data_IF_957580284291
#
_entry.id   IF_957580284291
#
_cell.length_a   1.000
_cell.length_b   1.000
_cell.length_c   1.000
_cell.angle_alpha   90.00
_cell.angle_beta   90.00
_cell.angle_gamma   90.00
#
_symmetry.space_group_name_H-M   'P 1'
#
loop_
_entity.id
_entity.type
_entity.pdbx_description
1 polymer ?
#
# COMPACT_ATOMS: atom_id res chain seq x y z
N UNK A 1 -11.12 -82.02 4.86
CA UNK A 1 -10.64 -81.85 3.55
C UNK A 1 -11.05 -80.36 4.22
N UNK A 2 -9.98 -79.14 4.02
CA UNK A 2 -10.40 -77.97 4.21
C UNK A 2 -10.36 -77.03 3.64
N UNK A 3 -11.55 -76.70 2.78
CA UNK A 3 -11.10 -75.25 2.11
C UNK A 3 -10.59 -73.96 2.53
N UNK A 4 -9.80 -73.65 2.10
CA UNK A 4 -9.22 -72.33 2.52
C UNK A 4 -9.52 -71.23 1.34
N UNK A 5 -10.16 -70.66 2.08
CA UNK A 5 -10.90 -69.29 1.69
C UNK A 5 -9.84 -67.90 1.59
N UNK A 6 -9.29 -67.91 0.72
CA UNK A 6 -8.48 -66.62 0.38
C UNK A 6 -9.07 -65.37 0.28
N UNK A 7 -9.09 -64.40 1.11
CA UNK A 7 -9.93 -63.01 1.47
C UNK A 7 -8.77 -61.84 0.79
N UNK A 8 -9.17 -61.89 -0.33
CA UNK A 8 -8.12 -61.20 -1.35
C UNK A 8 -8.51 -59.36 -0.68
N UNK A 9 -7.58 -58.59 0.33
CA UNK A 9 -8.24 -57.26 0.30
C UNK A 9 -7.78 -56.61 -0.64
N UNK A 10 -8.80 -55.75 -1.35
CA UNK A 10 -8.60 -54.89 -2.47
C UNK A 10 -8.21 -53.57 -1.43
N UNK A 11 -6.76 -53.38 -1.08
CA UNK A 11 -6.58 -51.68 -0.63
C UNK A 11 -6.61 -50.86 -1.61
N UNK A 12 -7.50 -50.28 -1.98
CA UNK A 12 -7.79 -48.85 -2.72
C UNK A 12 -7.42 -48.14 -2.34
N UNK A 13 -5.94 -47.65 -2.42
CA UNK A 13 -5.40 -46.56 -2.51
C UNK A 13 -6.28 -45.58 -3.02
N UNK A 14 -7.20 -44.79 -2.19
CA UNK A 14 -7.28 -43.21 -2.33
C UNK A 14 -5.93 -42.13 -2.80
N UNK A 15 -5.52 -42.45 -3.64
CA UNK A 15 -4.82 -41.27 -3.91
C UNK A 15 -5.59 -40.26 -4.16
N UNK A 16 -5.79 -39.77 -3.13
CA UNK A 16 -6.11 -38.09 -2.74
C UNK A 16 -4.74 -37.06 -3.56
N UNK A 17 -5.65 -37.19 -4.26
CA UNK A 17 -4.71 -36.07 -5.39
C UNK A 17 -5.06 -34.51 -4.62
N UNK A 18 -4.75 -34.35 -3.86
CA UNK A 18 -4.98 -32.88 -3.31
C UNK A 18 -4.20 -32.08 -4.16
N UNK A 19 -4.75 -31.26 -4.83
CA UNK A 19 -4.43 -30.27 -6.14
C UNK A 19 -3.92 -29.39 -4.82
N UNK A 20 -3.32 -29.38 -4.11
CA UNK A 20 -2.83 -27.93 -3.41
C UNK A 20 -3.18 -26.98 -4.62
N UNK A 21 -3.92 -26.26 -4.14
CA UNK A 21 -4.53 -25.14 -4.92
C UNK A 21 -3.20 -23.93 -4.99
N UNK A 22 -2.24 -23.70 -5.60
CA UNK A 22 -1.06 -23.01 -5.51
C UNK A 22 -1.78 -21.44 -5.09
N UNK A 23 -2.22 -21.25 -3.98
CA UNK A 23 -2.66 -19.87 -4.26
C UNK A 23 -1.64 -19.14 -4.36
N UNK A 24 -1.90 -17.86 -5.37
CA UNK A 24 -0.63 -17.01 -6.13
C UNK A 24 -0.56 -16.43 -5.30
N UNK A 25 0.49 -15.87 -4.62
CA UNK A 25 0.81 -15.23 -3.57
C UNK A 25 2.36 -14.79 -3.50
N UNK A 26 2.52 -13.97 -2.21
CA UNK A 26 3.78 -13.14 -1.82
C UNK A 26 4.26 -13.75 -0.50
N UNK A 27 5.83 -14.25 -0.11
CA UNK A 27 6.07 -14.28 1.31
C UNK A 27 6.89 -12.94 1.92
N UNK A 28 6.58 -13.26 2.97
CA UNK A 28 6.23 -11.59 3.73
C UNK A 28 7.02 -12.37 5.04
N UNK A 29 8.28 -11.72 5.38
CA UNK A 29 9.40 -11.90 7.09
C UNK A 29 9.93 -11.04 6.79
N UNK A 30 10.19 -11.12 8.14
CA UNK A 30 10.92 -10.20 9.44
C UNK A 30 11.63 -10.15 10.44
N UNK A 31 12.78 -9.40 10.64
CA UNK A 31 14.02 -9.45 11.81
C UNK A 31 13.12 -8.20 12.40
N UNK A 32 12.90 -7.78 13.53
CA UNK A 32 12.32 -6.80 14.21
C UNK A 32 12.86 -6.94 15.75
N UNK A 33 13.53 -5.98 15.98
CA UNK A 33 13.99 -5.53 17.46
C UNK A 33 13.05 -5.57 18.30
N UNK A 34 12.34 -5.79 19.54
CA UNK A 34 11.49 -5.33 20.38
C UNK A 34 10.18 -6.30 19.58
N UNK A 35 10.24 -6.70 18.96
CA UNK A 35 9.04 -7.48 18.29
C UNK A 35 8.83 -9.10 19.46
N UNK A 36 7.76 -9.12 20.35
CA UNK A 36 8.17 -10.04 20.92
C UNK A 36 6.53 -10.84 20.72
N UNK A 37 7.00 -12.70 21.43
CA UNK A 37 6.05 -13.93 21.73
C UNK A 37 4.46 -13.34 21.45
N UNK A 38 3.55 -13.79 21.09
CA UNK A 38 2.14 -13.16 20.74
C UNK A 38 1.89 -11.70 20.39
N UNK A 39 2.67 -10.96 20.24
CA UNK A 39 2.49 -9.75 19.18
C UNK A 39 1.58 -9.91 18.17
N UNK A 40 0.96 -8.87 17.56
CA UNK A 40 -0.09 -9.22 16.53
C UNK A 40 0.35 -8.17 15.39
N UNK A 41 0.96 -8.59 14.26
CA UNK A 41 1.46 -7.63 13.08
C UNK A 41 0.00 -7.22 12.15
N UNK A 42 -0.56 -6.13 11.92
CA UNK A 42 -2.13 -6.32 10.84
C UNK A 42 -1.19 -5.49 9.46
N UNK A 43 -1.45 -6.38 8.48
CA UNK A 43 -1.27 -5.68 6.89
C UNK A 43 -2.35 -5.44 6.57
N UNK A 44 -2.52 -4.15 6.39
CA UNK A 44 -3.36 -3.49 5.62
C UNK A 44 -3.37 -3.51 3.77
N UNK A 45 -4.36 -3.70 3.10
CA UNK A 45 -4.27 -3.52 2.08
C UNK A 45 -5.16 -2.78 1.36
N UNK A 46 -4.62 -1.27 0.36
CA UNK A 46 -5.30 0.04 0.15
C UNK A 46 -5.58 0.08 -1.11
N UNK A 47 -6.84 0.40 -1.71
CA UNK A 47 -6.79 0.33 -3.09
C UNK A 47 -6.68 2.01 -3.60
N UNK A 48 -5.89 1.70 -4.93
CA UNK A 48 -5.32 3.31 -5.48
C UNK A 48 -6.58 3.52 -6.84
N UNK A 49 -6.93 4.95 -6.71
CA UNK A 49 -5.74 6.34 -6.27
C UNK A 49 -6.44 6.27 -5.06
N UNK A 50 -7.40 6.01 -4.34
CA UNK A 50 -8.81 6.66 -2.87
C UNK A 50 -8.25 6.27 -2.17
N UNK A 51 -7.13 5.37 -2.07
CA UNK A 51 -6.75 5.18 -0.49
C UNK A 51 -7.34 4.22 0.30
N UNK A 52 -8.59 3.66 -0.26
CA UNK A 52 -9.22 3.07 0.54
C UNK A 52 -9.17 1.59 1.11
N UNK A 53 -9.18 1.28 1.94
CA UNK A 53 -8.52 -0.05 3.01
C UNK A 53 -9.71 -0.92 2.02
N UNK A 54 -8.84 -2.05 2.04
CA UNK A 54 -9.87 -3.09 0.85
C UNK A 54 -9.81 -4.71 1.93
N UNK A 55 -8.47 -4.32 2.93
CA UNK A 55 -8.61 -5.70 3.52
C UNK A 55 -7.42 -5.64 4.93
N UNK A 56 -7.42 -6.49 5.40
CA UNK A 56 -6.29 -6.75 6.70
C UNK A 56 -6.25 -8.03 6.93
N UNK A 57 -4.92 -8.60 6.67
CA UNK A 57 -4.42 -9.74 7.06
C UNK A 57 -3.61 -9.94 8.37
N UNK A 58 -3.78 -10.62 9.48
CA UNK A 58 -3.30 -10.43 10.97
C UNK A 58 -2.26 -11.71 10.53
N UNK A 59 -0.92 -11.40 11.14
CA UNK A 59 0.70 -12.21 11.38
C UNK A 59 0.73 -12.21 13.10
N UNK A 60 0.26 -13.29 13.35
CA UNK A 60 0.96 -13.36 14.60
C UNK A 60 2.38 -13.95 15.03
N UNK A 61 2.83 -13.26 15.72
CA UNK A 61 4.30 -13.24 16.33
C UNK A 61 4.70 -14.49 16.87
N UNK A 62 5.18 -15.70 16.61
CA UNK A 62 5.12 -17.07 16.86
C UNK A 62 6.78 -17.44 17.66
N UNK A 63 7.89 -16.55 17.21
CA UNK A 63 9.11 -16.43 17.60
C UNK A 63 9.22 -15.06 17.91
N UNK A 64 10.24 -15.00 18.97
CA UNK A 64 11.02 -13.44 19.56
C UNK A 64 11.40 -12.86 18.13
N UNK A 65 11.50 -11.43 17.93
CA UNK A 65 12.04 -10.66 17.00
C UNK A 65 12.20 -11.04 15.63
N UNK A 66 10.74 -11.91 14.97
CA UNK A 66 11.08 -12.30 13.69
C UNK A 66 9.54 -12.38 13.74
N UNK A 67 8.89 -12.22 12.06
CA UNK A 67 7.62 -13.32 11.80
C UNK A 67 8.03 -13.62 10.45
N UNK A 68 6.84 -14.49 9.73
CA UNK A 68 6.81 -14.66 8.40
C UNK A 68 5.14 -15.25 8.31
N UNK A 69 4.73 -15.11 6.86
CA UNK A 69 3.98 -15.26 6.59
C UNK A 69 3.70 -15.18 5.04
N UNK A 70 2.95 -16.22 4.82
CA UNK A 70 2.25 -16.44 3.22
C UNK A 70 0.80 -15.83 2.91
N UNK A 71 1.45 -14.45 1.87
CA UNK A 71 -0.08 -13.35 2.04
C UNK A 71 -0.54 -13.82 0.18
N UNK A 72 -1.81 -14.08 0.11
CA UNK A 72 -2.31 -14.29 -0.60
C UNK A 72 -2.57 -13.27 -1.86
N UNK A 73 -2.57 -13.26 -3.19
CA UNK A 73 -2.68 -12.38 -3.26
C UNK A 73 -2.96 -12.24 -4.92
N UNK A 74 -3.72 -11.95 -5.96
CA UNK A 74 -3.64 -11.83 -7.57
C UNK A 74 -2.74 -10.97 -8.20
N UNK A 75 -2.58 -9.94 -7.56
CA UNK A 75 -1.40 -8.88 -8.45
C UNK A 75 -0.99 -7.97 -7.60
N UNK A 76 -0.05 -7.28 -8.52
CA UNK A 76 0.43 -6.22 -7.58
C UNK A 76 -0.10 -5.24 -6.51
N UNK A 77 -0.06 -5.26 -5.55
CA UNK A 77 -0.41 -5.04 -4.19
C UNK A 77 0.66 -3.92 -3.36
N UNK A 78 0.02 -2.88 -2.81
CA UNK A 78 0.58 -1.95 -1.73
C UNK A 78 -0.21 -2.42 -0.53
N UNK A 79 0.58 -2.64 0.58
CA UNK A 79 0.44 -2.76 1.87
C UNK A 79 1.08 -2.16 2.64
N UNK A 80 0.30 -1.53 3.92
CA UNK A 80 0.85 -1.15 5.21
C UNK A 80 0.88 -2.45 6.09
N UNK A 81 2.27 -2.60 6.36
CA UNK A 81 2.19 -3.43 7.84
C UNK A 81 2.12 -2.15 9.21
N UNK A 82 1.43 -2.61 10.07
CA UNK A 82 1.45 -2.02 11.21
C UNK A 82 1.64 -3.25 12.57
N UNK A 83 1.36 -2.29 13.80
CA UNK A 83 1.55 -3.11 15.09
C UNK A 83 0.68 -1.92 15.95
N UNK A 84 -0.18 -2.73 16.66
CA UNK A 84 -1.29 -2.20 18.23
C UNK A 84 -0.28 -2.88 19.07
N UNK A 85 -0.05 -1.19 19.89
CA UNK A 85 1.00 -1.57 21.00
C UNK A 85 -0.43 -2.13 22.07
N UNK A 86 0.38 -3.08 23.43
CA UNK A 86 -0.71 -3.44 24.44
C UNK A 86 -0.77 -2.47 25.12
N UNK A 87 -2.12 -2.50 26.11
CA UNK A 87 -1.92 -1.18 27.08
C UNK A 87 -0.46 -0.72 27.67
N UNK A 88 -0.81 -0.04 28.04
CA UNK A 88 0.68 0.17 28.86
C UNK A 88 2.15 0.25 28.25
N UNK A 89 1.98 0.00 26.65
CA UNK A 89 3.39 -0.04 26.02
C UNK A 89 3.39 1.94 25.34
N UNK A 90 4.52 1.84 25.13
CA UNK A 90 4.89 2.88 24.05
C UNK A 90 3.69 3.03 22.48
N UNK A 91 3.30 4.10 22.36
CA UNK A 91 2.75 3.90 21.15
C UNK A 91 3.61 4.60 19.68
N UNK A 92 4.96 4.23 20.03
CA UNK A 92 6.41 4.72 18.81
C UNK A 92 6.18 4.21 17.88
N UNK A 93 6.05 2.23 18.01
CA UNK A 93 5.29 1.61 17.02
C UNK A 93 4.35 1.39 16.31
N UNK A 94 3.23 2.21 16.66
CA UNK A 94 1.79 2.54 15.63
C UNK A 94 1.92 3.97 15.25
N UNK A 95 3.33 4.86 15.32
CA UNK A 95 3.03 6.35 14.88
C UNK A 95 3.17 6.15 12.81
N UNK A 96 3.72 5.29 12.65
CA UNK A 96 3.96 5.13 11.52
C UNK A 96 4.71 3.77 10.89
N UNK A 97 3.15 2.96 10.27
CA UNK A 97 3.80 1.69 9.55
C UNK A 97 4.72 1.30 8.48
N UNK A 98 4.69 0.37 8.55
CA UNK A 98 6.01 -0.65 7.43
C UNK A 98 4.97 -0.79 5.61
N UNK A 99 5.32 0.69 4.70
CA UNK A 99 4.84 0.36 3.43
C UNK A 99 5.26 -0.67 2.66
N UNK A 100 4.97 -1.67 1.83
CA UNK A 100 5.24 -2.59 1.13
C UNK A 100 4.83 -2.81 0.05
N UNK A 101 5.26 -2.56 -1.18
CA UNK A 101 5.02 -3.16 -2.50
C UNK A 101 5.07 -4.40 -3.08
N UNK A 102 4.31 -5.10 -3.26
CA UNK A 102 4.31 -6.65 -3.58
C UNK A 102 3.85 -7.52 -4.86
N UNK A 103 4.51 -8.36 -5.43
CA UNK A 103 3.92 -8.95 -6.83
C UNK A 103 4.28 -10.40 -6.56
N UNK A 104 3.28 -11.13 -7.24
CA UNK A 104 2.89 -12.32 -7.02
C UNK A 104 4.63 -13.17 -6.83
N UNK A 105 4.81 -14.03 -6.40
CA UNK A 105 6.03 -15.01 -6.28
C UNK A 105 7.19 -14.07 -5.37
N UNK A 106 7.22 -12.68 -4.69
CA UNK A 106 8.02 -12.11 -4.53
C UNK A 106 8.46 -12.64 -2.68
N UNK A 107 9.12 -12.57 -2.41
CA UNK A 107 10.13 -13.16 -1.11
C UNK A 107 10.41 -11.50 -0.56
N UNK A 108 9.63 -10.93 0.21
CA UNK A 108 10.15 -9.73 1.04
C UNK A 108 10.68 -10.00 2.21
N UNK A 109 11.52 -9.33 2.66
CA UNK A 109 12.30 -9.44 3.98
C UNK A 109 12.39 -7.84 4.47
N UNK A 110 11.91 -7.85 5.71
CA UNK A 110 11.59 -6.39 6.59
C UNK A 110 13.24 -6.88 7.14
N UNK A 111 14.05 -5.68 7.87
CA UNK A 111 14.57 -5.13 8.82
C UNK A 111 14.74 -4.26 9.27
N UNK A 112 14.47 -4.39 10.91
CA UNK A 112 14.51 -2.95 11.57
C UNK A 112 14.47 -2.56 13.55
N UNK A 113 13.75 -2.54 13.60
CA UNK A 113 12.69 -2.21 15.17
C UNK A 113 11.27 -1.90 15.09
N UNK A 114 10.61 -2.40 16.12
CA UNK A 114 9.20 -2.30 16.28
C UNK A 114 9.33 -0.73 16.15
N UNK A 115 9.72 -0.35 16.73
CA UNK A 115 9.46 1.15 17.52
C UNK A 115 9.53 1.98 16.18
N UNK A 116 10.53 1.57 15.17
CA UNK A 116 10.68 2.61 13.88
C UNK A 116 10.21 1.57 12.69
N UNK A 117 8.94 0.85 12.64
CA UNK A 117 8.38 0.00 11.97
C UNK A 117 7.80 1.03 10.81
N UNK A 118 7.97 2.25 10.47
CA UNK A 118 7.74 2.67 9.34
C UNK A 118 9.09 3.41 8.88
N UNK A 119 10.67 2.28 9.30
CA UNK A 119 11.67 3.42 8.66
C UNK A 119 12.32 1.76 8.60
N UNK A 120 11.80 0.72 8.71
CA UNK A 120 12.39 -0.55 8.47
C UNK A 120 13.32 -0.55 6.73
N UNK A 121 14.21 -1.17 6.54
CA UNK A 121 14.55 -2.07 5.21
C UNK A 121 14.13 -2.89 5.12
N UNK A 122 13.91 -2.77 3.29
CA UNK A 122 13.34 -3.68 2.94
C UNK A 122 14.26 -4.26 1.59
N UNK A 123 14.07 -5.66 1.56
CA UNK A 123 14.47 -6.73 0.61
C UNK A 123 13.93 -7.51 -0.14
N UNK A 124 14.32 -8.18 -1.57
CA UNK A 124 13.21 -8.98 -2.11
C UNK A 124 12.70 -8.51 -3.16
N UNK A 125 12.04 -8.90 -3.94
CA UNK A 125 11.16 -8.12 -5.21
C UNK A 125 11.43 -7.18 -5.84
N UNK A 126 11.13 -5.86 -5.64
CA UNK A 126 11.32 -4.91 -5.97
C UNK A 126 12.21 -3.96 -5.55
N UNK A 127 13.01 -4.28 -4.46
CA UNK A 127 13.59 -4.02 -3.40
C UNK A 127 14.96 -3.86 -3.76
N UNK A 128 15.16 -5.51 -4.49
CA UNK A 128 16.69 -5.44 -5.05
C UNK A 128 16.87 -4.26 -6.37
N UNK A 129 15.82 -4.08 -7.04
CA UNK A 129 16.18 -2.76 -7.93
C UNK A 129 17.43 -1.48 -7.00
N UNK A 130 18.83 -1.34 -7.67
CA UNK A 130 18.93 -0.06 -6.85
C UNK A 130 18.64 1.19 -6.41
N UNK A 131 17.68 1.73 -7.38
CA UNK A 131 17.18 2.78 -7.64
C UNK A 131 15.90 2.48 -6.01
N UNK A 132 15.07 1.51 -6.36
CA UNK A 132 14.24 1.60 -5.52
C UNK A 132 14.54 1.11 -4.03
N UNK A 133 15.91 0.73 -3.56
CA UNK A 133 16.66 -0.15 -2.82
C UNK A 133 17.28 1.54 -2.00
N UNK A 134 17.75 2.45 -2.79
CA UNK A 134 18.10 3.79 -2.33
C UNK A 134 16.96 4.52 -2.32
N UNK A 135 15.76 4.94 -2.59
CA UNK A 135 14.46 5.41 -2.43
C UNK A 135 14.58 5.11 -1.11
N UNK A 136 14.29 3.65 -0.57
CA UNK A 136 13.29 3.03 0.73
C UNK A 136 14.85 3.60 1.48
N UNK A 137 15.87 3.20 1.42
CA UNK A 137 17.11 3.86 2.34
C UNK A 137 16.69 5.09 2.85
N UNK A 138 16.59 6.25 1.63
CA UNK A 138 16.15 7.58 2.28
C UNK A 138 14.60 7.69 2.64
N UNK A 139 13.78 6.96 2.61
CA UNK A 139 12.71 6.95 3.09
C UNK A 139 12.77 6.50 4.56
N UNK A 140 13.57 5.20 4.90
CA UNK A 140 13.44 5.20 6.37
C UNK A 140 14.04 5.74 7.41
N UNK A 141 15.30 6.74 6.45
CA UNK A 141 16.04 7.82 7.46
C UNK A 141 15.55 8.77 7.41
N UNK A 142 14.47 9.35 6.79
CA UNK A 142 13.46 10.49 7.16
C UNK A 142 12.62 10.19 8.19
N UNK A 143 11.61 8.79 7.93
CA UNK A 143 10.54 8.24 8.47
C UNK A 143 11.27 8.51 10.31
N UNK A 144 12.61 8.05 10.27
CA UNK A 144 13.16 7.77 11.45
C UNK A 144 13.05 9.30 12.29
N UNK A 145 13.67 9.67 11.92
CA UNK A 145 13.40 11.72 12.35
C UNK A 145 12.17 12.01 12.37
N UNK A 146 11.09 11.25 11.25
CA UNK A 146 9.35 12.12 11.87
C UNK A 146 9.06 11.32 13.09
N UNK A 147 9.45 10.32 13.18
CA UNK A 147 9.10 9.19 14.18
C UNK A 147 9.76 9.59 15.62
N UNK A 148 10.84 10.35 15.47
CA UNK A 148 11.26 11.14 16.79
C UNK A 148 11.07 12.28 17.39
N UNK A 149 10.37 12.97 16.07
CA UNK A 149 9.34 13.99 16.45
C UNK A 149 8.58 13.77 16.76
N UNK A 150 7.58 13.69 16.38
CA UNK A 150 6.18 12.65 16.81
C UNK A 150 5.74 12.02 17.98
N UNK A 151 7.08 11.13 18.70
CA UNK A 151 7.14 10.44 19.48
C UNK A 151 7.67 11.60 20.91
N UNK A 152 7.86 12.98 21.16
CA UNK A 152 8.14 13.86 21.76
C UNK A 152 6.54 14.50 21.62
N UNK A 153 6.10 14.92 20.94
CA UNK A 153 4.49 15.33 20.90
C UNK A 153 3.52 14.60 22.35
N UNK A 154 3.72 13.05 21.58
CA UNK A 154 2.62 11.75 22.25
C UNK A 154 3.33 12.21 23.62
N UNK A 155 4.54 11.91 23.90
CA UNK A 155 5.51 12.20 25.35
C UNK A 155 4.75 13.40 25.79
N UNK A 156 5.41 14.08 25.71
CA UNK A 156 4.84 15.65 26.22
C UNK A 156 3.53 16.31 26.45
N UNK A 157 2.12 15.07 25.84
CA UNK A 157 0.81 15.13 25.63
C UNK A 157 0.17 14.18 26.99
N UNK A 158 1.21 13.61 27.13
CA UNK A 158 0.65 12.81 28.16
C UNK A 158 1.39 13.27 29.66
N UNK A 159 1.95 13.92 29.31
CA UNK A 159 2.76 14.74 30.63
C UNK A 159 2.13 16.10 30.60
N UNK A 160 1.03 16.66 29.91
CA UNK A 160 0.43 18.03 30.12
C UNK A 160 1.62 18.68 29.68
N UNK A 161 2.80 19.14 29.30
CA UNK A 161 3.31 19.98 29.05
C UNK A 161 3.31 20.75 27.90
N UNK A 162 2.20 21.32 27.70
CA UNK A 162 1.86 22.15 26.36
C UNK A 162 2.82 22.85 25.78
N UNK A 163 3.95 23.55 26.16
CA UNK A 163 4.44 24.74 25.67
C UNK A 163 5.28 23.71 24.82
N UNK A 164 6.18 22.67 25.40
CA UNK A 164 6.55 21.39 24.39
C UNK A 164 5.91 20.98 23.58
N UNK A 165 4.82 20.13 23.67
CA UNK A 165 3.87 19.89 22.58
C UNK A 165 3.85 20.80 21.25
N UNK A 166 3.29 22.35 21.65
CA UNK A 166 3.45 23.39 20.76
C UNK A 166 5.06 22.90 19.85
N UNK A 167 5.86 23.21 20.82
CA UNK A 167 7.40 23.25 19.90
C UNK A 167 7.68 22.75 19.14
N UNK A 168 7.52 20.78 19.53
CA UNK A 168 7.82 19.67 18.79
C UNK A 168 5.84 19.20 17.19
N UNK A 169 5.77 20.44 17.63
CA UNK A 169 4.28 20.28 16.50
C UNK A 169 4.89 21.27 15.74
N UNK A 170 5.52 22.55 15.62
CA UNK A 170 5.80 23.44 14.97
C UNK A 170 6.98 22.59 14.00
N UNK A 171 7.92 22.06 15.02
CA UNK A 171 9.05 21.15 14.19
C UNK A 171 8.18 20.24 13.28
N UNK A 172 7.29 19.05 13.73
CA UNK A 172 6.55 18.46 12.31
C UNK A 172 5.91 19.38 11.21
N UNK A 173 5.28 20.47 11.81
CA UNK A 173 4.83 20.69 10.58
C UNK A 173 6.03 21.82 9.51
N UNK A 174 7.16 21.39 9.96
CA UNK A 174 7.71 22.46 9.30
C UNK A 174 9.32 21.28 8.79
N UNK A 175 8.67 20.78 8.96
CA UNK A 175 9.64 19.16 8.44
C UNK A 175 9.86 19.14 7.38
N UNK A 176 10.67 19.54 6.58
CA UNK A 176 10.83 18.85 5.17
C UNK A 176 11.96 18.10 4.80
N UNK A 177 10.99 16.84 3.94
CA UNK A 177 11.59 15.84 3.50
C UNK A 177 12.94 15.92 2.60
N UNK A 178 14.01 15.11 2.77
CA UNK A 178 15.40 15.75 2.51
C UNK A 178 14.84 15.61 1.05
N UNK A 179 15.29 16.85 0.31
CA UNK A 179 15.53 17.07 -1.46
C UNK A 179 15.79 16.25 -2.19
N UNK A 180 17.14 15.42 -1.55
CA UNK A 180 17.58 14.23 -2.43
C UNK A 180 16.87 12.95 -2.03
N UNK A 181 15.47 12.85 -1.81
CA UNK A 181 14.14 11.67 -1.12
C UNK A 181 13.51 12.02 -2.10
N UNK A 182 13.04 13.25 -2.47
CA UNK A 182 12.32 13.80 -3.40
C UNK A 182 12.66 13.73 -4.95
N UNK A 183 14.09 13.66 -5.37
CA UNK A 183 14.58 13.47 -6.29
C UNK A 183 14.58 12.23 -6.62
N UNK A 184 14.85 11.07 -6.10
CA UNK A 184 14.96 9.75 -6.25
C UNK A 184 13.75 9.02 -6.36
N UNK A 185 12.65 9.43 -5.77
CA UNK A 185 11.38 9.87 -6.15
C UNK A 185 10.84 9.77 -7.39
N UNK A 186 10.93 11.10 -7.99
CA UNK A 186 10.31 11.89 -9.00
C UNK A 186 11.29 11.43 -10.21
N UNK A 187 12.57 10.35 -10.04
CA UNK A 187 13.23 9.82 -10.87
C UNK A 187 12.55 8.63 -10.93
N UNK A 188 12.35 7.71 -10.14
CA UNK A 188 11.11 6.69 -9.68
C UNK A 188 10.15 6.94 -10.72
N UNK A 189 9.13 8.32 -10.10
CA UNK A 189 8.12 8.01 -10.85
C UNK A 189 7.68 8.42 -12.57
N UNK A 190 8.96 9.54 -13.02
CA UNK A 190 8.99 10.39 -14.06
C UNK A 190 9.47 9.84 -15.48
N UNK A 191 10.82 8.70 -14.60
CA UNK A 191 11.75 8.50 -15.64
C UNK A 191 11.74 7.12 -15.96
N UNK A 192 11.64 6.03 -14.97
CA UNK A 192 11.72 4.58 -15.12
C UNK A 192 9.85 4.20 -15.83
N UNK A 193 10.83 3.36 -16.68
CA UNK A 193 9.30 2.56 -17.71
C UNK A 193 9.01 1.66 -17.90
N UNK A 194 10.23 0.71 -17.24
CA UNK A 194 9.84 -0.81 -17.49
C UNK A 194 9.77 -1.45 -15.96
N UNK A 195 9.26 -0.73 -14.89
CA UNK A 195 9.47 -1.30 -13.58
C UNK A 195 7.55 -0.47 -13.36
N UNK A 196 6.79 -1.70 -12.83
CA UNK A 196 5.65 -1.27 -12.42
C UNK A 196 5.86 -0.71 -10.88
N UNK A 197 6.53 -1.11 -10.28
CA UNK A 197 7.12 0.11 -9.31
C UNK A 197 6.86 1.41 -9.25
N UNK A 198 7.47 2.04 -10.88
CA UNK A 198 7.73 3.67 -11.44
C UNK A 198 5.74 3.76 -11.51
N UNK A 199 4.69 2.91 -11.86
CA UNK A 199 3.72 3.30 -12.32
C UNK A 199 2.90 3.37 -10.93
N UNK A 200 3.03 2.73 -9.97
CA UNK A 200 2.80 2.67 -8.59
C UNK A 200 3.39 4.20 -7.89
N UNK A 201 4.69 4.64 -7.83
CA UNK A 201 5.02 5.79 -8.21
C UNK A 201 4.39 7.14 -8.27
N UNK A 202 4.03 7.35 -10.00
CA UNK A 202 3.41 7.96 -10.24
C UNK A 202 2.01 8.09 -9.95
N UNK A 203 1.18 7.12 -9.45
CA UNK A 203 -0.60 7.07 -9.51
C UNK A 203 -0.47 7.37 -7.81
N UNK A 204 0.36 6.73 -7.29
CA UNK A 204 0.41 6.82 -5.50
C UNK A 204 0.96 8.76 -5.62
N UNK A 205 1.24 9.51 -5.85
CA UNK A 205 2.34 10.70 -5.74
C UNK A 205 1.58 12.00 -6.54
N UNK A 206 1.12 11.74 -7.98
CA UNK A 206 1.30 12.65 -8.84
C UNK A 206 0.26 12.55 -9.45
N UNK A 207 -1.10 11.51 -9.33
CA UNK A 207 -2.23 11.72 -10.07
C UNK A 207 -3.37 12.54 -9.97
N UNK A 208 -3.25 12.98 -8.45
CA UNK A 208 -3.77 14.01 -7.87
C UNK A 208 -3.67 15.50 -8.72
N UNK A 209 -3.07 15.94 -8.79
CA UNK A 209 -2.51 16.98 -9.41
C UNK A 209 -2.12 16.73 -10.90
N UNK A 210 -2.29 15.69 -11.27
CA UNK A 210 -1.93 15.48 -13.20
C UNK A 210 -3.31 15.52 -14.10
N UNK A 211 -3.24 16.43 -15.03
CA UNK A 211 -4.05 16.34 -15.93
C UNK A 211 -4.24 15.44 -17.29
N UNK A 212 -5.32 15.61 -17.74
CA UNK A 212 -5.25 14.43 -18.40
C UNK A 212 -4.35 13.98 -19.82
N UNK A 213 -3.62 15.48 -19.76
CA UNK A 213 -2.66 15.10 -20.78
C UNK A 213 -1.90 14.73 -20.34
N UNK A 214 -1.15 14.83 -19.04
CA UNK A 214 0.01 14.47 -18.10
C UNK A 214 -0.29 13.24 -17.64
N UNK A 215 -1.05 12.08 -17.58
CA UNK A 215 -1.55 10.90 -16.97
C UNK A 215 -1.21 10.11 -18.55
N UNK A 216 -2.20 10.40 -19.59
CA UNK A 216 -1.83 10.01 -21.19
C UNK A 216 -0.56 9.71 -21.35
N UNK A 217 0.53 11.54 -21.23
CA UNK A 217 2.05 10.86 -22.01
C UNK A 217 2.71 9.98 -20.80
N UNK A 218 2.54 9.84 -19.69
CA UNK A 218 3.12 9.41 -18.45
C UNK A 218 3.03 7.99 -18.96
N UNK A 219 1.59 7.55 -19.18
CA UNK A 219 1.04 6.11 -19.48
C UNK A 219 2.26 5.44 -21.06
N UNK A 220 1.54 6.27 -21.91
CA UNK A 220 2.57 6.10 -23.22
C UNK A 220 3.62 5.87 -23.19
N UNK A 221 4.95 6.09 -22.32
CA UNK A 221 6.05 6.29 -21.72
C UNK A 221 6.45 4.58 -21.20
N UNK A 222 6.10 4.16 -20.58
CA UNK A 222 5.40 2.95 -20.11
C UNK A 222 5.88 2.14 -21.08
N UNK A 223 6.81 0.70 -20.80
CA UNK A 223 6.63 -0.38 -22.05
C UNK A 223 5.23 -1.12 -21.22
N UNK A 224 4.88 -2.22 -22.82
CA UNK A 224 3.76 -2.57 -22.55
C UNK A 224 3.43 -3.51 -21.40
N UNK A 225 4.40 -3.94 -20.61
CA UNK A 225 4.22 -4.78 -19.93
C UNK A 225 3.97 -4.13 -18.18
N UNK A 226 4.36 -2.72 -18.50
CA UNK A 226 3.61 -1.87 -17.56
C UNK A 226 2.36 -1.34 -17.51
N UNK A 227 2.32 -1.07 -18.67
CA UNK A 227 0.85 -0.37 -18.99
C UNK A 227 -0.25 -1.53 -18.71
N UNK A 228 0.34 -2.57 -19.02
CA UNK A 228 -0.91 -3.76 -18.99
C UNK A 228 -0.59 -4.56 -17.27
N UNK A 229 0.47 -3.66 -16.71
CA UNK A 229 0.51 -3.95 -14.86
C UNK A 229 -0.78 -4.06 -14.65
N UNK A 230 -1.08 -4.33 -13.08
CA UNK A 230 -2.14 -3.54 -11.78
C UNK A 230 -2.21 -2.36 -11.94
N UNK A 231 -1.04 -1.54 -11.64
CA UNK A 231 -0.81 0.22 -11.24
C UNK A 231 -1.00 1.06 -13.21
N UNK A 232 -0.66 0.22 -14.09
CA UNK A 232 -0.71 0.66 -15.57
C UNK A 232 -2.39 1.35 -15.83
N UNK A 233 -3.24 -0.39 -15.27
CA UNK A 233 -4.29 -0.34 -15.81
C UNK A 233 -4.85 0.63 -14.62
N UNK A 234 -4.36 0.69 -13.43
CA UNK A 234 -4.85 1.95 -12.72
C UNK A 234 -5.23 4.01 -13.48
N UNK A 235 -3.91 3.69 -13.59
CA UNK A 235 -3.14 4.98 -14.49
C UNK A 235 -4.59 5.53 -15.94
N UNK A 236 -4.75 3.94 -16.45
CA UNK A 236 -5.56 4.15 -17.66
C UNK A 236 -6.91 4.38 -16.97
N UNK A 237 -7.66 3.88 -16.12
CA UNK A 237 -9.25 3.84 -15.57
C UNK A 237 -9.45 5.90 -15.06
N UNK A 238 -7.55 6.15 -14.57
CA UNK A 238 -7.66 7.29 -13.95
C UNK A 238 -7.77 8.67 -15.59
N UNK A 239 -7.51 8.48 -16.70
CA UNK A 239 -7.58 8.68 -17.68
C UNK A 239 -9.02 8.85 -18.22
N UNK A 240 -10.13 7.80 -17.88
CA UNK A 240 -11.54 7.89 -18.26
C UNK A 240 -11.98 8.92 -16.65
N UNK A 241 -11.37 8.98 -15.58
CA UNK A 241 -12.34 9.82 -15.03
C UNK A 241 -11.79 11.30 -14.94
N UNK A 242 -10.41 11.87 -15.71
CA UNK A 242 -9.86 12.88 -15.68
C UNK A 242 -10.41 13.78 -16.93
N UNK A 243 -10.80 12.77 -18.03
CA UNK A 243 -11.71 12.87 -18.97
C UNK A 243 -12.95 13.72 -19.02
N UNK A 244 -13.59 13.09 -17.98
CA UNK A 244 -14.77 13.42 -17.10
C UNK A 244 -14.64 15.20 -16.87
N UNK A 245 -13.51 15.69 -15.95
CA UNK A 245 -13.80 16.90 -15.05
C UNK A 245 -12.81 17.92 -15.74
N UNK A 246 -11.98 17.43 -16.66
CA UNK A 246 -11.10 18.33 -17.16
C UNK A 246 -11.90 19.44 -18.44
N UNK A 247 -11.71 20.80 -18.26
CA UNK A 247 -11.78 21.97 -18.75
C UNK A 247 -11.86 21.25 -20.36
N UNK A 248 -12.47 21.94 -21.21
CA UNK A 248 -12.66 21.55 -22.66
C UNK A 248 -13.22 19.98 -22.80
N UNK A 249 -13.42 19.16 -22.01
CA UNK A 249 -14.44 18.23 -22.30
C UNK A 249 -15.63 17.68 -21.58
N UNK A 250 -16.41 17.22 -22.51
CA UNK A 250 -17.92 17.20 -22.02
C UNK A 250 -17.95 16.20 -20.63
N UNK A 251 -18.79 16.75 -19.44
CA UNK A 251 -18.86 16.26 -18.42
C UNK A 251 -19.97 15.24 -18.33
N UNK A 252 -19.58 14.05 -17.40
CA UNK A 252 -20.80 13.00 -17.24
C UNK A 252 -21.65 13.12 -17.20
N UNK A 253 -22.75 12.44 -17.92
CA UNK A 253 -24.40 12.78 -17.66
C UNK A 253 -24.72 12.26 -16.31
N UNK A 254 -25.07 12.87 -15.36
CA UNK A 254 -25.72 12.60 -13.88
C UNK A 254 -27.85 12.92 -14.02
N UNK A 255 -27.81 12.14 -13.07
CA UNK A 255 -29.17 12.69 -12.77
C UNK A 255 -29.63 12.60 -11.52
N UNK A 256 -29.67 13.82 -10.60
CA UNK A 256 -30.06 13.94 -8.94
C UNK A 256 -31.61 14.01 -9.21
N UNK A 257 -32.39 13.87 -7.69
CA UNK A 257 -33.73 14.33 -7.45
C UNK A 257 -33.50 15.70 -6.72
N UNK A 258 -34.84 16.24 -6.93
CA UNK A 258 -34.23 17.78 -6.76
C UNK A 258 -35.49 17.67 -5.25
N UNK A 259 -35.62 19.31 -4.18
CA UNK A 259 -36.64 19.36 -3.45
C UNK A 259 -38.29 18.42 -3.44
N UNK A 260 -38.31 18.55 -4.58
CA UNK A 260 -39.73 18.35 -5.15
C UNK A 260 -39.94 17.00 -5.59
N UNK A 261 -39.14 16.11 -5.09
CA UNK A 261 -38.63 14.66 -5.73
C UNK A 261 -38.99 14.62 -7.29
N UNK A 262 -38.48 15.62 -8.72
CA UNK A 262 -38.71 15.65 -9.62
C UNK A 262 -37.08 15.35 -10.23
N UNK A 263 -36.29 14.27 -10.95
CA UNK A 263 -35.86 13.78 -11.60
C UNK A 263 -35.49 15.26 -12.46
N UNK A 264 -33.78 15.60 -12.65
CA UNK A 264 -33.39 16.75 -13.08
C UNK A 264 -31.92 15.80 -13.46
N UNK A 265 -31.87 16.08 -14.64
CA UNK A 265 -30.59 15.83 -15.54
C UNK A 265 -29.45 17.19 -15.69
N UNK A 266 -27.96 16.64 -16.15
CA UNK A 266 -27.43 17.70 -16.83
C UNK A 266 -27.74 18.30 -18.00
N UNK A 267 -28.20 17.65 -18.55
CA UNK A 267 -28.65 17.93 -19.90
C UNK A 267 -29.49 18.54 -20.27
N UNK A 268 -30.72 18.22 -19.19
CA UNK A 268 -31.73 19.11 -18.94
C UNK A 268 -31.05 20.73 -18.95
N UNK A 269 -29.84 21.40 -18.79
CA UNK A 269 -29.45 22.47 -18.85
C UNK A 269 -28.41 22.69 -19.70
N UNK A 270 -28.66 22.39 -20.80
CA UNK A 270 -27.75 22.78 -22.21
C UNK A 270 -27.67 23.74 -22.14
N UNK A 271 -26.60 24.78 -22.59
CA UNK A 271 -26.65 25.79 -23.12
C UNK A 271 -26.73 27.01 -22.35
N UNK A 272 -26.87 26.28 -21.03
CA UNK A 272 -26.74 27.19 -19.89
C UNK A 272 -25.55 26.64 -18.46
N UNK A 273 -24.81 28.05 -18.03
CA UNK A 273 -24.02 28.03 -17.04
C UNK A 273 -24.55 27.04 -16.01
N UNK A 274 -23.78 25.99 -14.98
CA UNK A 274 -24.38 25.46 -14.14
C UNK A 274 -23.15 25.09 -12.93
N UNK A 275 -23.56 25.74 -11.74
CA UNK A 275 -22.45 25.20 -10.76
C UNK A 275 -23.06 24.29 -9.75
N UNK A 276 -22.03 23.48 -9.77
CA UNK A 276 -21.87 22.16 -8.95
C UNK A 276 -21.61 22.45 -7.61
N UNK A 277 -22.16 21.90 -6.71
CA UNK A 277 -21.44 22.06 -5.12
C UNK A 277 -22.16 21.17 -4.59
N UNK A 278 -21.24 20.77 -3.62
CA UNK A 278 -21.48 19.26 -2.00
C UNK A 278 -21.18 19.95 -0.96
#
# INVERSE_FOLDING_TARGET
>A
MKKILALALFAVALVSCRQTMQTDGFKLSGQLEGLQVGDTLFLKTFLLPDWKEDGTDTILVEKEGTFSAFIPMEHTTFYLLMHQPKMGEPLRSCIRGAEIIARVGDDIKLKGSLDYLGAVRHSGGFYDNSLVARYDSLTASSNTEMIDIFSQILKYQDTKQNDSVAKYGQMYNEYHRPLILKTVRDSLALKVNDMEYAAFMYASAFVFDATYKDVKERLAQFTPEVQNSYFGQILDKQLLVLKNIEVGFAPAEFTVTDKDDRKVSLSDYKGKYVLIYH
#
